data_IF_379270681524
#
_entry.id   IF_379270681524
#
_cell.length_a   1.000
_cell.length_b   1.000
_cell.length_c   1.000
_cell.angle_alpha   90.00
_cell.angle_beta   90.00
_cell.angle_gamma   90.00
#
_symmetry.space_group_name_H-M   'P 1'
#
loop_
_entity.id
_entity.type
_entity.pdbx_description
1 polymer ?
#
# COMPACT_ATOMS: atom_id res chain seq x y z
N UNK A 1 55.43 -12.68 28.89
CA UNK A 1 54.04 -11.95 29.10
C UNK A 1 53.62 -11.68 27.47
N UNK A 2 52.47 -11.50 27.41
CA UNK A 2 51.65 -11.58 26.08
C UNK A 2 50.80 -11.13 26.55
N UNK A 3 50.34 -10.01 26.26
CA UNK A 3 49.32 -9.17 25.98
C UNK A 3 48.20 -9.81 25.19
N UNK A 4 47.27 -10.23 25.05
CA UNK A 4 46.72 -10.00 24.57
C UNK A 4 45.37 -8.89 24.24
N UNK A 5 45.28 -7.97 22.83
CA UNK A 5 44.19 -7.23 22.66
C UNK A 5 43.50 -7.24 22.31
N UNK A 6 42.37 -7.26 23.13
CA UNK A 6 40.51 -7.73 22.62
C UNK A 6 40.20 -6.65 21.86
N UNK A 7 39.96 -6.69 20.38
CA UNK A 7 39.63 -5.66 19.50
C UNK A 7 37.94 -6.47 19.83
N UNK A 8 37.27 -5.16 20.00
CA UNK A 8 35.80 -5.32 20.19
C UNK A 8 35.39 -4.36 18.90
N UNK A 9 34.80 -5.08 17.99
CA UNK A 9 33.98 -4.91 17.21
C UNK A 9 32.85 -4.35 17.03
N UNK A 10 33.09 -2.85 17.28
CA UNK A 10 31.14 -2.40 16.93
C UNK A 10 30.50 -3.01 15.80
N UNK A 11 30.39 -3.77 16.03
CA UNK A 11 28.89 -3.43 15.22
C UNK A 11 28.23 -2.47 14.70
N UNK A 12 28.21 -1.59 13.97
CA UNK A 12 27.50 -0.80 13.12
C UNK A 12 26.26 -1.96 12.89
N UNK A 13 24.79 -1.03 13.55
CA UNK A 13 23.35 -1.25 12.83
C UNK A 13 23.51 -0.16 12.17
N UNK A 14 23.50 -0.95 10.89
CA UNK A 14 23.04 0.45 10.03
C UNK A 14 21.25 0.01 10.52
N UNK A 15 21.07 1.61 10.88
CA UNK A 15 19.04 1.23 10.70
C UNK A 15 18.96 1.31 9.61
N UNK A 16 18.85 0.57 8.45
CA UNK A 16 18.67 0.66 6.98
C UNK A 16 17.37 2.51 6.98
N UNK A 17 17.52 3.53 6.65
CA UNK A 17 16.56 4.32 6.11
C UNK A 17 15.18 3.57 5.81
N UNK A 18 14.22 3.08 6.51
CA UNK A 18 13.45 3.16 6.79
C UNK A 18 12.46 3.62 5.44
N UNK A 19 12.04 2.87 4.41
CA UNK A 19 11.57 3.74 3.30
C UNK A 19 9.98 3.50 3.34
N UNK A 20 9.36 4.57 4.15
CA UNK A 20 7.97 4.48 4.55
C UNK A 20 7.20 5.38 3.66
N UNK A 21 5.94 5.92 3.63
CA UNK A 21 5.28 6.49 2.65
C UNK A 21 5.51 7.87 3.64
N UNK A 22 5.59 8.79 2.58
CA UNK A 22 5.99 10.31 3.45
C UNK A 22 5.16 10.81 3.98
N UNK A 23 3.66 10.51 3.49
CA UNK A 23 2.66 10.95 4.94
C UNK A 23 1.63 10.41 5.25
N UNK A 24 0.81 9.91 6.30
CA UNK A 24 -0.39 9.60 5.95
C UNK A 24 -1.12 10.26 6.90
N UNK A 25 -2.22 11.40 6.66
CA UNK A 25 -3.10 12.34 7.05
C UNK A 25 -4.66 12.00 6.85
N UNK A 26 -4.95 12.24 8.53
CA UNK A 26 -6.99 12.19 8.44
C UNK A 26 -7.53 10.94 8.38
N UNK A 27 -6.79 10.21 8.67
CA UNK A 27 -7.39 8.29 8.23
C UNK A 27 -7.44 8.02 9.57
N UNK A 28 -7.65 8.75 10.74
CA UNK A 28 -7.72 8.14 11.97
C UNK A 28 -7.18 6.78 12.24
N UNK A 29 -8.49 5.64 12.79
CA UNK A 29 -8.29 3.99 13.12
C UNK A 29 -7.24 3.99 11.78
N UNK A 30 -7.50 3.85 10.80
CA UNK A 30 -6.37 2.94 9.72
C UNK A 30 -5.25 3.98 9.56
N UNK A 31 -4.70 4.78 10.31
CA UNK A 31 -3.25 5.30 9.81
C UNK A 31 -2.07 4.44 10.27
N UNK A 32 -1.94 3.36 11.34
CA UNK A 32 -1.11 1.98 11.08
C UNK A 32 -1.32 0.89 10.56
N UNK A 33 -2.39 0.94 10.18
CA UNK A 33 -2.94 -0.69 9.36
C UNK A 33 -1.93 0.16 7.80
N UNK A 34 -2.58 1.69 7.32
CA UNK A 34 -1.82 2.40 6.01
C UNK A 34 -0.12 2.42 6.30
N UNK A 35 0.03 2.61 7.10
CA UNK A 35 1.75 2.82 7.20
C UNK A 35 2.16 1.32 7.43
N UNK A 36 1.40 0.03 8.34
CA UNK A 36 1.98 -1.14 7.81
C UNK A 36 2.41 -1.70 6.59
N UNK A 37 0.80 -1.11 5.39
CA UNK A 37 0.79 -1.99 4.29
C UNK A 37 1.98 -1.36 3.58
N UNK A 38 2.56 -0.12 3.84
CA UNK A 38 3.52 1.00 3.28
C UNK A 38 4.75 0.27 3.66
N UNK A 39 5.49 -0.22 4.61
CA UNK A 39 6.44 -0.71 5.45
C UNK A 39 6.60 -2.34 4.80
N UNK A 40 5.31 -2.82 5.04
CA UNK A 40 5.30 -4.72 4.14
C UNK A 40 5.74 -4.55 2.72
N UNK A 41 4.91 -3.74 2.03
CA UNK A 41 5.32 -3.61 0.41
C UNK A 41 6.75 -3.52 -0.02
N UNK A 42 7.26 -2.13 0.71
CA UNK A 42 8.43 -1.79 0.49
C UNK A 42 9.22 -3.28 0.95
N UNK A 43 9.52 -4.05 2.10
CA UNK A 43 10.16 -4.77 2.29
C UNK A 43 9.96 -5.97 1.60
N UNK A 44 8.74 -6.12 1.13
CA UNK A 44 8.28 -7.33 0.14
C UNK A 44 8.51 -6.87 -1.60
N UNK A 45 8.81 -6.00 -1.85
CA UNK A 45 9.05 -4.87 -3.44
C UNK A 45 9.05 -5.97 -4.39
N UNK A 46 10.15 -6.53 -4.03
CA UNK A 46 10.70 -7.58 -5.74
C UNK A 46 9.71 -8.86 -5.55
N UNK A 47 9.40 -9.00 -4.68
CA UNK A 47 8.11 -10.06 -4.80
C UNK A 47 6.89 -9.27 -5.18
N UNK A 48 6.49 -8.64 -4.20
CA UNK A 48 5.19 -7.68 -4.43
C UNK A 48 5.69 -7.45 -6.28
N UNK A 49 6.28 -6.75 -6.63
CA UNK A 49 6.36 -6.33 -8.06
C UNK A 49 6.19 -7.83 -9.17
N UNK A 50 7.14 -8.75 -9.05
CA UNK A 50 7.30 -9.44 -10.13
C UNK A 50 6.13 -10.46 -9.45
N UNK A 51 4.98 -10.66 -8.80
CA UNK A 51 3.52 -11.06 -8.90
C UNK A 51 2.37 -10.15 -9.60
N UNK A 52 2.78 -8.64 -9.06
CA UNK A 52 1.63 -7.89 -9.99
C UNK A 52 1.79 -7.85 -11.32
N UNK A 53 3.13 -7.66 -11.75
CA UNK A 53 3.42 -7.55 -13.01
C UNK A 53 3.06 -8.73 -13.73
N UNK A 54 3.23 -9.74 -13.25
CA UNK A 54 2.78 -11.29 -14.20
C UNK A 54 1.37 -11.13 -14.17
N UNK A 55 0.68 -11.20 -13.27
CA UNK A 55 -0.71 -11.08 -13.41
C UNK A 55 -1.60 -10.45 -13.43
N UNK A 56 -1.24 -8.80 -13.54
CA UNK A 56 -1.91 -7.66 -14.68
C UNK A 56 -1.36 -7.69 -15.83
N UNK A 57 -0.29 -8.12 -15.81
CA UNK A 57 0.55 -7.63 -17.75
C UNK A 57 0.94 -6.61 -17.91
N UNK A 58 1.50 -5.59 -16.34
CA UNK A 58 1.61 -4.44 -16.89
C UNK A 58 3.26 -4.22 -16.48
N UNK A 59 4.22 -3.68 -16.10
CA UNK A 59 4.95 -2.74 -15.69
C UNK A 59 4.80 -1.71 -14.63
N UNK A 60 4.95 -2.16 -13.25
CA UNK A 60 4.96 -0.85 -12.54
C UNK A 60 5.97 -0.04 -12.21
N UNK A 61 7.35 -1.06 -12.23
CA UNK A 61 8.35 0.04 -12.34
C UNK A 61 8.45 0.95 -11.17
N UNK A 62 9.79 1.67 -11.77
CA UNK A 62 10.02 2.93 -10.12
C UNK A 62 9.45 3.72 -9.78
N UNK A 63 8.26 4.08 -10.66
CA UNK A 63 7.24 4.99 -10.22
C UNK A 63 6.62 4.28 -8.69
N UNK A 64 5.66 3.14 -9.14
CA UNK A 64 5.33 2.96 -8.13
C UNK A 64 6.08 2.59 -7.09
N UNK A 65 7.04 1.86 -6.91
CA UNK A 65 8.61 1.54 -6.32
C UNK A 65 8.26 3.26 -4.79
N UNK A 66 8.23 4.18 -5.67
CA UNK A 66 8.94 4.95 -5.53
C UNK A 66 7.65 5.97 -4.24
N UNK A 67 6.10 5.48 -4.71
CA UNK A 67 5.21 5.78 -3.56
C UNK A 67 5.18 5.43 -2.83
N UNK A 68 5.23 3.70 -2.59
CA UNK A 68 5.66 3.09 -1.53
C UNK A 68 6.59 3.24 -0.73
N UNK A 69 7.78 3.40 -1.27
CA UNK A 69 9.40 3.53 -0.52
C UNK A 69 9.45 4.80 -0.41
N UNK A 70 9.32 6.31 -0.56
CA UNK A 70 9.91 7.63 -0.33
C UNK A 70 9.04 8.44 -0.91
N UNK A 71 7.85 8.69 -1.36
CA UNK A 71 7.13 10.25 -1.75
C UNK A 71 5.49 9.92 -2.22
N UNK A 72 5.40 8.63 -2.21
CA UNK A 72 3.45 8.83 -1.83
C UNK A 72 3.25 9.00 -0.14
N UNK A 73 2.28 9.77 -0.35
CA UNK A 73 1.34 10.64 0.38
C UNK A 73 -0.21 9.86 0.22
N UNK A 74 -0.92 9.51 1.67
CA UNK A 74 -1.79 9.57 1.99
C UNK A 74 -3.01 10.26 2.33
N UNK A 75 -3.61 10.65 2.09
CA UNK A 75 -4.78 11.57 2.31
C UNK A 75 -6.06 10.39 2.63
N UNK A 76 -7.01 10.66 4.18
CA UNK A 76 -8.13 10.28 4.11
C UNK A 76 -9.14 11.21 4.23
N UNK A 77 -10.26 11.21 3.47
CA UNK A 77 -11.34 12.31 3.21
C UNK A 77 -12.61 11.71 4.02
N UNK A 78 -12.92 12.61 4.64
CA UNK A 78 -14.51 12.48 5.63
C UNK A 78 -15.25 12.99 4.33
N UNK A 79 -14.93 13.99 3.94
CA UNK A 79 -16.08 15.17 3.07
C UNK A 79 -15.13 15.52 2.25
N UNK A 80 -14.75 15.95 0.90
CA UNK A 80 -14.33 15.82 -0.40
C UNK A 80 -14.05 15.56 -1.40
N UNK A 81 -13.06 16.35 -2.82
CA UNK A 81 -12.41 15.78 -3.50
C UNK A 81 -14.13 14.80 -4.49
N UNK A 82 -13.70 13.39 -4.68
CA UNK A 82 -14.48 12.45 -5.58
C UNK A 82 -15.58 11.36 -4.45
N UNK A 83 -14.87 12.18 -2.91
CA UNK A 83 -15.42 10.99 -2.18
C UNK A 83 -16.85 11.93 -1.41
N UNK A 84 -17.03 13.16 -2.37
CA UNK A 84 -18.35 14.05 -1.96
C UNK A 84 -20.02 13.50 -3.42
N UNK A 85 -18.65 13.00 -4.25
CA UNK A 85 -19.49 13.00 -5.85
C UNK A 85 -20.74 11.88 -5.65
N UNK A 86 -20.82 11.24 -4.55
CA UNK A 86 -22.37 10.70 -4.81
C UNK A 86 -22.71 8.88 -4.80
N UNK A 87 -21.02 8.73 -4.86
CA UNK A 87 -20.85 7.00 -5.58
C UNK A 87 -19.84 6.62 -4.68
N UNK A 88 -19.79 5.00 -5.25
CA UNK A 88 -19.12 3.66 -4.58
C UNK A 88 -18.01 3.89 -4.46
N UNK A 89 -17.08 5.49 -4.66
CA UNK A 89 -15.63 5.52 -4.85
C UNK A 89 -14.88 5.36 -3.44
N UNK A 90 -13.74 4.12 -3.56
CA UNK A 90 -13.57 4.12 -2.08
C UNK A 90 -11.85 4.74 -2.49
N UNK A 91 -11.64 5.29 -3.77
CA UNK A 91 -10.44 6.40 -3.34
C UNK A 91 -10.08 7.15 -4.51
N UNK A 92 -9.35 8.16 -5.00
CA UNK A 92 -9.56 8.50 -6.07
C UNK A 92 -7.62 8.80 -5.44
N UNK A 93 -6.59 9.46 -7.11
CA UNK A 93 -5.38 10.00 -7.27
C UNK A 93 -5.65 10.58 -8.13
N UNK A 94 -4.94 11.42 -8.28
CA UNK A 94 -4.43 12.44 -9.71
C UNK A 94 -3.23 12.20 -10.43
N UNK A 95 -2.77 11.85 -11.56
CA UNK A 95 -1.30 11.71 -11.94
C UNK A 95 -0.41 12.91 -11.82
N UNK A 96 -1.19 13.89 -11.68
CA UNK A 96 -0.26 15.27 -11.41
C UNK A 96 -0.17 15.25 -10.14
N UNK A 97 0.14 14.10 -8.75
CA UNK A 97 -0.06 14.39 -7.49
C UNK A 97 0.89 13.17 -7.03
N UNK A 98 1.44 13.46 -6.12
CA UNK A 98 2.03 12.13 -5.57
C UNK A 98 1.25 11.38 -4.34
N UNK A 99 0.18 12.29 -4.14
CA UNK A 99 -0.89 12.09 -3.23
C UNK A 99 -2.24 11.43 -3.61
N UNK A 100 -2.70 9.85 -2.82
CA UNK A 100 -3.56 9.07 -3.14
C UNK A 100 -4.83 9.75 -1.94
N UNK A 101 -6.12 10.10 -2.45
CA UNK A 101 -6.97 9.99 -1.09
C UNK A 101 -7.61 8.62 -1.08
N UNK A 102 -8.15 8.51 0.51
CA UNK A 102 -8.62 7.04 0.60
C UNK A 102 -10.34 7.45 0.95
N UNK A 103 -11.45 7.20 0.64
CA UNK A 103 -12.46 7.52 1.35
C UNK A 103 -13.04 6.85 2.17
N UNK A 104 -13.62 8.28 3.73
CA UNK A 104 -13.90 7.07 4.78
C UNK A 104 -15.37 6.34 4.71
N UNK A 105 -16.03 7.07 3.90
CA UNK A 105 -17.11 5.92 3.65
C UNK A 105 -17.34 6.24 1.93
N UNK A 106 -16.77 4.79 1.42
CA UNK A 106 -17.55 3.60 2.12
C UNK A 106 -16.63 3.07 2.52
N UNK A 107 -15.46 2.87 2.07
CA UNK A 107 -14.34 2.15 1.96
C UNK A 107 -13.95 1.83 3.42
N UNK A 108 -13.10 2.79 4.45
CA UNK A 108 -12.46 2.63 5.50
C UNK A 108 -13.50 2.03 6.63
N UNK A 109 -14.63 2.86 6.61
CA UNK A 109 -16.43 2.50 7.19
C UNK A 109 -16.44 1.11 7.06
N UNK A 110 -16.56 0.39 5.90
CA UNK A 110 -16.47 -1.34 4.86
C UNK A 110 -15.57 -2.11 5.58
N UNK A 111 -14.21 -1.32 5.81
CA UNK A 111 -13.39 -2.77 6.12
C UNK A 111 -12.78 -2.55 7.66
N UNK A 112 -13.24 -1.57 8.43
CA UNK A 112 -13.03 -1.27 10.15
C UNK A 112 -13.42 -2.67 10.78
N UNK A 113 -14.41 -3.35 10.38
CA UNK A 113 -14.76 -4.19 11.34
C UNK A 113 -14.42 -5.77 11.17
N UNK A 114 -13.25 -5.65 10.11
CA UNK A 114 -12.75 -6.60 9.85
C UNK A 114 -11.44 -7.08 10.39
N UNK A 115 -10.89 -8.40 9.90
CA UNK A 115 -9.91 -8.92 10.56
C UNK A 115 -8.99 -8.35 10.15
N UNK A 116 -7.50 -7.73 10.87
CA UNK A 116 -6.36 -7.30 10.61
C UNK A 116 -6.07 -7.97 9.31
N UNK A 117 -5.57 -9.06 8.97
CA UNK A 117 -4.91 -9.60 7.69
C UNK A 117 -6.27 -9.28 6.50
N UNK A 118 -7.62 -9.27 6.66
CA UNK A 118 -8.33 -8.87 5.45
C UNK A 118 -8.37 -7.45 5.50
N UNK A 119 -8.48 -6.37 6.36
CA UNK A 119 -8.31 -4.88 6.14
C UNK A 119 -6.95 -4.78 5.62
N UNK A 120 -5.68 -5.43 6.00
CA UNK A 120 -4.57 -5.23 5.07
C UNK A 120 -4.74 -5.53 3.46
N UNK A 121 -5.22 -6.61 3.13
CA UNK A 121 -5.22 -6.76 1.78
C UNK A 121 -6.37 -6.28 1.29
N UNK A 122 -7.26 -5.54 1.68
CA UNK A 122 -8.20 -4.41 0.86
C UNK A 122 -7.16 -3.14 0.68
N UNK A 123 -6.38 -3.06 2.06
CA UNK A 123 -5.94 -1.78 1.73
C UNK A 123 -4.71 -1.63 0.80
N UNK A 124 -3.78 -2.62 0.25
CA UNK A 124 -2.91 -2.92 -0.52
C UNK A 124 -4.00 -3.13 -1.64
N UNK A 125 -4.57 -3.48 -2.17
CA UNK A 125 -5.71 -3.95 -3.46
C UNK A 125 -5.82 -2.07 -3.56
N UNK A 126 -6.40 -1.16 -2.54
CA UNK A 126 -6.56 0.70 -3.15
C UNK A 126 -5.34 0.88 -3.04
N UNK A 127 -4.20 0.99 -2.47
CA UNK A 127 -3.13 1.78 -2.56
C UNK A 127 -2.45 1.45 -3.93
N UNK A 128 -2.57 -0.16 -4.07
CA UNK A 128 -1.60 -0.23 -5.37
C UNK A 128 -2.41 0.36 -5.94
N UNK A 129 -3.81 0.39 -6.61
CA UNK A 129 -4.80 1.25 -7.61
C UNK A 129 -4.74 2.82 -7.14
N UNK A 130 -4.46 3.42 -6.56
CA UNK A 130 -4.38 4.80 -6.61
C UNK A 130 -3.20 5.43 -6.61
N UNK A 131 -1.90 4.60 -6.44
CA UNK A 131 -0.66 5.11 -6.44
C UNK A 131 -0.28 4.69 -7.99
N UNK A 132 -0.78 3.41 -8.55
CA UNK A 132 -1.18 3.65 -9.76
C UNK A 132 -1.69 5.03 -10.60
N UNK A 133 -2.41 5.25 -10.34
CA UNK A 133 -3.13 6.51 -11.22
C UNK A 133 -2.05 7.38 -10.44
N UNK A 134 -1.15 7.56 -10.01
CA UNK A 134 -0.16 8.54 -9.65
C UNK A 134 0.87 8.46 -10.28
N UNK A 135 1.16 7.27 -11.39
CA UNK A 135 1.85 6.89 -11.74
C UNK A 135 1.77 6.85 -13.59
N UNK A 136 0.47 6.70 -14.03
CA UNK A 136 0.42 6.80 -15.69
C UNK A 136 -1.11 7.25 -15.26
N UNK A 137 -1.39 7.92 -16.62
CA UNK A 137 -2.62 8.84 -17.00
C UNK A 137 -3.20 8.08 -17.81
N UNK A 138 -4.13 6.96 -18.04
CA UNK A 138 -4.67 5.90 -18.25
C UNK A 138 -5.27 5.38 -17.35
N UNK A 139 -6.50 4.78 -17.23
CA UNK A 139 -6.98 3.82 -16.54
C UNK A 139 -7.06 2.77 -16.38
N UNK A 140 -7.01 1.74 -17.81
CA UNK A 140 -7.04 0.75 -18.25
C UNK A 140 -6.29 -0.19 -17.83
N UNK A 141 -5.09 0.01 -16.86
CA UNK A 141 -3.78 -0.69 -16.78
C UNK A 141 -3.56 -0.85 -15.18
N UNK A 142 -4.78 -0.16 -14.42
CA UNK A 142 -4.67 0.30 -12.65
C UNK A 142 -5.48 -0.81 -12.04
N UNK A 143 -6.93 -0.89 -12.92
CA UNK A 143 -7.87 -2.03 -12.50
C UNK A 143 -7.28 -3.28 -12.14
N UNK A 144 -6.67 -3.68 -13.19
CA UNK A 144 -5.43 -5.09 -13.14
C UNK A 144 -4.74 -5.34 -11.95
N UNK A 145 -4.48 -4.29 -11.67
CA UNK A 145 -3.12 -4.56 -10.33
C UNK A 145 -3.96 -4.51 -9.43
N UNK A 146 -5.07 -4.31 -8.75
CA UNK A 146 -5.49 -4.16 -7.42
C UNK A 146 -5.97 -5.42 -6.93
N UNK A 147 -6.48 -6.29 -8.02
CA UNK A 147 -6.53 -7.63 -7.81
C UNK A 147 -5.55 -8.62 -7.77
N UNK A 148 -4.25 -8.39 -8.62
CA UNK A 148 -3.13 -9.11 -8.32
C UNK A 148 -2.30 -8.63 -6.73
N UNK A 149 -2.94 -7.45 -6.59
CA UNK A 149 -2.01 -7.10 -5.13
C UNK A 149 -3.06 -7.41 -3.78
N UNK A 150 -4.74 -7.38 -4.39
CA UNK A 150 -5.12 -8.46 -3.14
C UNK A 150 -4.43 -10.14 -3.24
N UNK A 151 -4.47 -10.75 -4.34
CA UNK A 151 -4.11 -12.04 -4.03
C UNK A 151 -2.77 -12.36 -3.71
N UNK A 152 -1.85 -11.58 -4.06
CA UNK A 152 -0.25 -11.41 -3.89
C UNK A 152 0.23 -11.52 -2.18
N UNK A 153 -1.00 -10.76 -1.63
CA UNK A 153 -1.28 -11.14 -0.10
C UNK A 153 -2.30 -11.94 0.47
N UNK A 154 -3.17 -12.53 -0.02
CA UNK A 154 -4.10 -13.51 0.56
C UNK A 154 -3.25 -14.73 -0.30
N UNK A 155 -2.65 -15.02 -1.15
CA UNK A 155 -1.98 -16.25 -1.64
C UNK A 155 -0.50 -16.59 -0.26
N UNK A 156 -0.49 -15.94 0.19
CA UNK A 156 1.03 -16.36 1.38
C UNK A 156 0.57 -16.72 2.65
N UNK A 157 1.18 -17.64 2.97
CA UNK A 157 0.89 -18.71 4.04
C UNK A 157 1.07 -18.63 5.35
N UNK A 158 1.16 -17.32 5.73
CA UNK A 158 1.38 -16.62 7.17
C UNK A 158 -0.42 -15.61 7.13
N UNK A 159 -0.68 -15.56 6.21
CA UNK A 159 -2.00 -14.45 6.72
C UNK A 159 -3.25 -15.72 6.65
N UNK A 160 -4.56 -15.04 6.89
CA UNK A 160 -5.49 -15.75 7.11
C UNK A 160 -6.60 -14.64 6.24
N UNK A 161 -6.53 -14.06 5.16
CA UNK A 161 -7.80 -13.60 4.45
C UNK A 161 -8.82 -14.41 4.19
N UNK A 162 -9.53 -14.12 4.18
CA UNK A 162 -11.23 -14.47 4.46
C UNK A 162 -12.00 -14.21 3.34
N UNK A 163 -11.88 -13.05 2.27
CA UNK A 163 -12.34 -12.25 1.61
C UNK A 163 -12.17 -12.11 0.15
N UNK A 164 -13.25 -11.60 -0.38
CA UNK A 164 -12.69 -11.73 -1.98
C UNK A 164 -12.61 -10.20 -1.90
N UNK A 165 -12.05 -9.67 -3.42
CA UNK A 165 -11.59 -8.26 -3.51
C UNK A 165 -13.05 -7.50 -3.70
N UNK A 166 -14.27 -7.97 -3.83
CA UNK A 166 -15.33 -7.37 -3.85
C UNK A 166 -15.99 -7.38 -2.81
N UNK A 167 -15.69 -7.89 -1.79
CA UNK A 167 -15.83 -7.63 -0.10
C UNK A 167 -15.15 -6.11 0.35
N UNK A 168 -14.02 -5.76 -0.07
CA UNK A 168 -13.55 -4.79 0.04
C UNK A 168 -14.32 -3.06 -0.69
N UNK A 169 -15.27 -4.16 -1.52
CA UNK A 169 -16.15 -1.97 -2.24
C UNK A 169 -15.34 -2.12 -3.88
N UNK A 170 -14.44 -3.04 -4.03
CA UNK A 170 -13.57 -3.17 -5.40
C UNK A 170 -14.07 -4.18 -5.88
N UNK A 171 -14.83 -3.80 -7.29
CA UNK A 171 -15.10 -4.82 -8.52
C UNK A 171 -14.41 -4.65 -9.89
#
# INVERSE_FOLDING_TARGET
MKFAIALFSTLAITTAAHADLANVTDCGWATDEIEAVGEYVTDHWNSYKNFVEANAGVSIGSCLENRFKSNGKVECETTGGACDNGGDVNGWASYLSKTMHICWDPFLDGIQSRSDDNQMACLIALMTHEFGHTCWRGHGSVEDMDNAAFDWFDGRADTNVTISLANCGMD
#
